data_IF_033262308426
#
_entry.id   IF_033262308426
#
_cell.length_a   1.000
_cell.length_b   1.000
_cell.length_c   1.000
_cell.angle_alpha   90.00
_cell.angle_beta   90.00
_cell.angle_gamma   90.00
#
_symmetry.space_group_name_H-M   'P 1'
#
loop_
_entity.id
_entity.type
_entity.pdbx_description
1 polymer ?
#
# COMPACT_ATOMS: atom_id res chain seq x y z
N UNK A 1 3.40 -1.27 -14.53
CA UNK A 1 2.68 -1.34 -13.62
C UNK A 1 3.06 -1.78 -12.21
N UNK A 2 3.06 -2.88 -12.07
CA UNK A 2 3.40 -4.01 -10.90
C UNK A 2 4.90 -3.51 -10.53
N UNK A 3 5.72 -3.25 -11.59
CA UNK A 3 7.38 -3.19 -11.91
C UNK A 3 8.08 -1.74 -11.37
N UNK A 4 6.92 -1.03 -11.18
CA UNK A 4 6.74 0.47 -10.55
C UNK A 4 6.56 0.24 -8.93
N UNK A 5 7.81 0.78 -8.17
CA UNK A 5 7.10 1.02 -6.57
C UNK A 5 6.09 1.89 -6.19
N UNK A 6 5.61 2.66 -7.17
CA UNK A 6 4.37 3.59 -6.95
C UNK A 6 3.64 3.56 -7.80
N UNK A 7 3.11 2.73 -9.01
CA UNK A 7 2.06 2.15 -9.96
C UNK A 7 1.70 0.96 -9.46
N UNK A 8 2.39 0.55 -8.50
CA UNK A 8 2.19 -0.99 -7.87
C UNK A 8 0.90 -1.05 -6.69
N UNK A 9 1.03 0.24 -5.95
CA UNK A 9 0.10 0.47 -5.05
C UNK A 9 -1.20 0.87 -5.37
N UNK A 10 -1.36 1.35 -6.44
CA UNK A 10 -2.65 2.04 -7.54
C UNK A 10 -2.86 1.02 -8.56
N UNK A 11 -2.81 -0.42 -8.60
CA UNK A 11 -3.25 -1.02 -9.46
C UNK A 11 -5.12 -1.27 -9.67
N UNK A 12 -5.62 -0.49 -8.80
CA UNK A 12 -6.98 0.07 -9.03
C UNK A 12 -7.42 1.26 -10.10
N UNK A 13 -6.47 1.69 -10.32
CA UNK A 13 -6.45 3.21 -11.08
C UNK A 13 -6.04 2.21 -12.63
N UNK A 14 -4.70 1.41 -12.56
CA UNK A 14 -4.37 0.57 -13.70
C UNK A 14 -5.73 -0.26 -14.20
N UNK A 15 -6.54 -0.75 -13.74
CA UNK A 15 -8.06 -1.15 -14.21
C UNK A 15 -8.62 -0.48 -14.83
N UNK A 16 -8.81 0.91 -13.97
CA UNK A 16 -9.79 1.78 -14.50
C UNK A 16 -9.07 2.22 -15.94
N UNK A 17 -8.16 2.30 -16.30
CA UNK A 17 -7.74 2.94 -17.54
C UNK A 17 -8.14 2.08 -18.41
N UNK A 18 -8.36 0.59 -18.57
CA UNK A 18 -8.68 -0.40 -19.64
C UNK A 18 -10.19 -0.21 -19.66
N UNK A 19 -10.91 0.06 -19.09
CA UNK A 19 -12.48 0.59 -18.91
C UNK A 19 -11.90 1.84 -19.72
N UNK A 20 -11.46 3.13 -19.34
CA UNK A 20 -11.61 4.24 -20.12
C UNK A 20 -10.94 4.11 -21.64
N UNK A 21 -9.72 3.75 -21.73
CA UNK A 21 -9.44 3.78 -23.13
C UNK A 21 -9.39 2.39 -23.60
N UNK A 22 -9.20 1.46 -23.04
CA UNK A 22 -9.94 0.19 -24.03
C UNK A 22 -11.21 -0.65 -24.45
N UNK A 23 -12.24 0.35 -23.53
CA UNK A 23 -13.69 -0.22 -23.93
C UNK A 23 -14.05 -1.60 -22.91
N UNK A 24 -13.22 -2.17 -22.17
CA UNK A 24 -13.08 -3.30 -21.38
C UNK A 24 -14.77 -2.93 -20.49
N UNK A 25 -15.61 -3.89 -20.28
CA UNK A 25 -16.65 -3.56 -19.01
C UNK A 25 -15.47 -3.71 -17.76
N UNK A 26 -16.31 -3.20 -16.65
CA UNK A 26 -15.97 -3.23 -15.16
C UNK A 26 -15.83 -4.13 -14.60
N UNK A 27 -16.47 -5.16 -14.70
CA UNK A 27 -16.08 -6.17 -14.45
C UNK A 27 -14.70 -7.41 -14.76
N UNK A 28 -14.04 -7.06 -16.26
CA UNK A 28 -13.64 -7.71 -16.87
C UNK A 28 -12.32 -7.28 -16.31
N UNK A 29 -12.21 -5.96 -16.33
CA UNK A 29 -11.33 -4.67 -15.58
C UNK A 29 -10.68 -5.28 -14.52
N UNK A 30 -11.90 -5.64 -13.24
CA UNK A 30 -11.52 -6.21 -12.14
C UNK A 30 -10.86 -7.78 -11.84
N UNK A 31 -11.10 -8.43 -13.15
CA UNK A 31 -10.71 -9.39 -13.14
C UNK A 31 -9.37 -9.50 -13.60
N UNK A 32 -8.97 -8.67 -14.32
CA UNK A 32 -7.37 -8.37 -14.80
C UNK A 32 -6.22 -7.82 -13.95
N UNK A 33 -6.99 -7.73 -12.76
CA UNK A 33 -5.94 -7.17 -11.57
C UNK A 33 -6.65 -8.56 -10.09
N UNK A 34 -7.67 -9.16 -10.56
CA UNK A 34 -7.60 -10.18 -9.21
C UNK A 34 -7.62 -11.93 -9.90
N UNK A 35 -8.99 -11.72 -10.54
CA UNK A 35 -9.03 -13.85 -10.80
C UNK A 35 -8.37 -13.73 -11.74
N UNK A 36 -7.97 -13.13 -12.66
CA UNK A 36 -7.11 -13.88 -13.85
C UNK A 36 -5.24 -13.64 -12.74
N UNK A 37 -4.55 -13.07 -12.69
CA UNK A 37 -3.56 -13.24 -11.62
C UNK A 37 -3.88 -14.78 -11.19
N UNK A 38 -4.59 -14.74 -9.96
CA UNK A 38 -5.17 -16.05 -9.07
C UNK A 38 -5.22 -17.14 -9.94
N UNK A 39 -5.80 -17.36 -11.28
CA UNK A 39 -5.97 -18.39 -12.34
C UNK A 39 -4.35 -18.24 -12.30
N UNK A 40 -3.69 -17.51 -13.09
CA UNK A 40 -2.07 -17.78 -13.14
C UNK A 40 -1.71 -18.87 -12.94
N UNK A 41 -1.56 -17.82 -11.40
CA UNK A 41 -1.03 -18.89 -10.02
C UNK A 41 -1.35 -20.32 -9.71
N UNK A 42 -2.69 -20.20 -9.99
CA UNK A 42 -3.51 -21.20 -9.80
C UNK A 42 -3.76 -21.57 -8.28
N UNK A 43 -4.33 -20.40 -7.69
CA UNK A 43 -4.85 -19.91 -6.17
C UNK A 43 -5.67 -19.83 -6.63
N UNK A 44 -6.67 -19.59 -7.69
CA UNK A 44 -7.87 -19.14 -8.10
C UNK A 44 -8.83 -19.69 -7.27
N UNK A 45 -8.95 -21.32 -6.51
CA UNK A 45 -10.05 -21.89 -5.68
C UNK A 45 -9.79 -21.17 -4.32
N UNK A 46 -8.88 -20.07 -3.88
CA UNK A 46 -8.62 -19.44 -2.74
C UNK A 46 -8.54 -17.90 -2.86
N UNK A 47 -8.31 -17.20 -3.61
CA UNK A 47 -8.43 -15.82 -3.81
C UNK A 47 -9.04 -15.55 -5.41
N UNK A 48 -9.03 -13.95 -5.26
CA UNK A 48 -9.38 -13.31 -6.72
C UNK A 48 -10.53 -12.82 -6.79
N UNK A 49 -11.71 -13.98 -6.05
CA UNK A 49 -13.26 -13.37 -6.11
C UNK A 49 -14.25 -13.27 -4.62
N UNK A 50 -14.84 -12.88 -4.78
CA UNK A 50 -15.61 -13.04 -3.54
C UNK A 50 -16.75 -13.91 -3.46
N UNK A 51 -16.68 -15.01 -3.28
CA UNK A 51 -17.30 -16.72 -2.88
C UNK A 51 -16.90 -17.17 -1.80
N UNK A 52 -18.47 -18.18 -0.91
CA UNK A 52 -17.85 -19.07 -0.03
C UNK A 52 -17.02 -19.69 -0.20
N UNK A 53 -15.96 -19.95 0.78
CA UNK A 53 -15.04 -20.95 0.55
C UNK A 53 -13.62 -21.00 0.58
N UNK A 54 -13.65 -19.33 0.06
CA UNK A 54 -12.75 -18.77 -0.10
C UNK A 54 -11.74 -17.85 0.77
N UNK A 55 -10.51 -17.61 0.85
CA UNK A 55 -9.62 -16.44 1.71
C UNK A 55 -10.35 -15.10 1.78
N UNK A 56 -10.83 -14.39 2.85
CA UNK A 56 -11.44 -13.42 2.95
C UNK A 56 -10.44 -12.58 2.86
N UNK A 57 -9.49 -12.07 1.56
CA UNK A 57 -8.88 -11.29 1.42
C UNK A 57 -9.41 -9.86 0.40
N UNK A 58 -9.66 -8.92 1.44
CA UNK A 58 -10.84 -8.01 0.51
C UNK A 58 -10.22 -6.65 1.43
N UNK A 59 -10.73 -5.75 0.25
CA UNK A 59 -10.17 -4.15 0.41
C UNK A 59 -11.84 -3.54 0.52
N UNK A 60 -11.98 -3.06 1.44
CA UNK A 60 -13.06 -2.08 1.39
C UNK A 60 -12.73 -0.36 0.81
N UNK A 61 -13.31 -0.13 -0.18
CA UNK A 61 -13.24 1.20 -0.57
C UNK A 61 -14.35 2.23 -0.29
N UNK A 62 -13.99 3.75 -0.04
CA UNK A 62 -14.42 4.88 0.43
C UNK A 62 -15.69 5.05 -0.56
N UNK A 63 -15.63 4.66 -1.90
CA UNK A 63 -16.32 5.37 -3.23
C UNK A 63 -16.23 3.75 -3.89
N UNK A 64 -16.55 4.00 -5.17
CA UNK A 64 -16.82 2.92 -6.48
C UNK A 64 -15.24 2.52 -7.10
N UNK A 65 -14.33 1.39 -6.48
CA UNK A 65 -13.19 1.12 -6.74
C UNK A 65 -12.02 1.45 -7.64
N UNK A 66 -13.09 1.82 -8.96
CA UNK A 66 -12.15 2.16 -10.06
C UNK A 66 -12.43 3.80 -10.24
N UNK A 67 -12.72 4.85 -9.38
CA UNK A 67 -12.61 6.09 -9.06
C UNK A 67 -11.00 6.36 -8.71
N UNK A 68 -10.78 7.40 -9.03
CA UNK A 68 -9.39 8.01 -8.57
C UNK A 68 -9.83 8.51 -7.35
N UNK A 69 -10.68 8.86 -6.43
CA UNK A 69 -11.08 9.21 -5.60
C UNK A 69 -11.24 8.40 -4.29
N UNK A 70 -11.52 7.32 -4.84
CA UNK A 70 -11.76 6.08 -4.32
C UNK A 70 -10.27 5.92 -3.61
N UNK A 71 -10.53 5.30 -1.61
CA UNK A 71 -9.31 5.16 -0.88
C UNK A 71 -10.35 3.90 -0.40
N UNK A 72 -8.39 3.30 0.01
CA UNK A 72 -8.79 2.00 0.98
C UNK A 72 -9.18 2.28 2.11
N UNK A 73 -10.07 1.74 2.72
CA UNK A 73 -10.87 2.37 4.18
C UNK A 73 -9.98 1.21 5.36
N UNK A 74 -10.24 -0.10 4.84
CA UNK A 74 -9.83 -0.71 5.51
C UNK A 74 -9.27 -2.27 4.42
N UNK A 75 -7.82 -3.11 4.78
CA UNK A 75 -7.60 -3.98 4.13
C UNK A 75 -7.65 -4.87 5.04
N UNK A 76 -8.35 -6.44 4.50
CA UNK A 76 -7.87 -7.44 5.52
C UNK A 76 -7.78 -8.56 4.44
N UNK A 77 -7.07 -9.58 4.87
CA UNK A 77 -5.85 -10.61 5.13
C UNK A 77 -6.41 -11.55 5.60
N UNK A 78 -7.02 -12.87 4.80
CA UNK A 78 -7.69 -13.95 5.63
C UNK A 78 -8.78 -13.45 7.04
N UNK A 79 -9.71 -12.49 6.61
CA UNK A 79 -10.50 -12.28 7.59
C UNK A 79 -9.57 -11.22 8.70
N UNK A 80 -8.57 -11.00 8.80
CA UNK A 80 -8.34 -10.21 9.92
C UNK A 80 -7.78 -8.55 9.08
N UNK A 81 -8.29 -7.72 10.08
CA UNK A 81 -8.06 -6.27 9.45
C UNK A 81 -6.43 -5.88 9.83
N UNK A 82 -5.89 -5.64 8.47
CA UNK A 82 -4.16 -5.54 7.97
C UNK A 82 -4.15 -4.11 8.48
N UNK A 83 -5.14 -3.29 7.98
CA UNK A 83 -5.22 -2.01 7.36
C UNK A 83 -6.16 -1.27 7.74
N UNK A 84 -6.38 -0.37 8.47
CA UNK A 84 -7.99 0.86 8.63
C UNK A 84 -7.07 2.16 9.01
N UNK A 85 -7.83 3.04 7.96
CA UNK A 85 -7.59 4.28 7.58
C UNK A 85 -7.52 4.89 8.76
N UNK A 86 -8.26 4.52 9.89
CA UNK A 86 -8.33 5.62 11.20
C UNK A 86 -7.75 4.97 12.11
N UNK A 87 -7.10 3.64 12.23
CA UNK A 87 -6.20 3.58 13.49
C UNK A 87 -5.17 4.14 12.74
N UNK A 88 -4.57 3.87 11.33
CA UNK A 88 -3.57 4.51 10.41
C UNK A 88 -3.02 6.07 10.91
N UNK A 89 -4.33 7.06 11.03
CA UNK A 89 -4.23 8.35 11.21
C UNK A 89 -3.67 8.77 12.77
N UNK A 90 -4.25 7.66 13.31
CA UNK A 90 -3.93 7.80 14.94
C UNK A 90 -2.81 7.84 14.72
N UNK A 91 -2.08 6.57 14.41
CA UNK A 91 -0.44 5.91 14.68
C UNK A 91 0.29 7.25 14.02
N UNK A 92 -0.27 7.71 13.13
CA UNK A 92 0.70 8.98 12.40
C UNK A 92 0.73 10.18 13.02
N UNK A 93 -0.45 10.19 14.22
CA UNK A 93 -0.13 11.52 14.71
C UNK A 93 0.67 11.15 16.13
N UNK A 94 0.46 9.75 16.90
CA UNK A 94 1.31 9.33 18.17
C UNK A 94 2.47 8.95 17.34
N UNK A 95 3.42 8.82 16.02
CA UNK A 95 4.51 8.93 16.00
C UNK A 95 5.52 10.28 15.43
N UNK A 96 4.56 11.00 15.24
CA UNK A 96 4.68 12.55 15.29
C UNK A 96 5.00 13.14 16.72
N UNK A 97 4.32 13.32 17.46
CA UNK A 97 4.33 13.25 18.59
C UNK A 97 5.06 13.11 19.27
N UNK A 98 6.07 11.33 19.02
CA UNK A 98 7.19 10.58 20.00
C UNK A 98 7.99 11.11 19.06
N UNK A 99 8.52 11.50 17.90
CA UNK A 99 9.33 12.36 16.91
C UNK A 99 9.76 13.60 17.70
N UNK A 100 8.85 14.20 17.94
CA UNK A 100 9.13 15.26 18.48
C UNK A 100 9.31 15.67 20.10
N UNK A 101 9.15 14.85 20.58
CA UNK A 101 9.62 14.41 21.86
C UNK A 101 11.06 14.39 21.83
N UNK A 102 11.01 13.09 21.29
CA UNK A 102 12.93 12.23 21.16
C UNK A 102 13.43 13.69 20.44
N UNK A 103 13.30 14.27 19.58
CA UNK A 103 14.20 16.12 19.28
C UNK A 103 14.28 17.07 20.02
N UNK A 104 13.13 16.66 20.95
CA UNK A 104 13.14 17.73 22.40
C UNK A 104 14.29 17.29 23.45
N UNK A 105 14.15 16.23 23.63
CA UNK A 105 15.45 15.28 24.74
C UNK A 105 16.64 15.36 24.14
N UNK A 106 16.67 15.19 22.55
CA UNK A 106 18.35 15.27 22.01
C UNK A 106 18.77 16.82 21.85
N UNK A 107 18.07 18.04 21.87
CA UNK A 107 17.67 19.26 21.69
C UNK A 107 18.47 19.76 23.20
N UNK A 108 18.45 19.27 24.27
CA UNK A 108 18.31 19.40 25.85
C UNK A 108 19.66 18.62 25.96
N UNK A 109 19.93 17.50 25.97
CA UNK A 109 21.42 16.96 26.39
C UNK A 109 22.31 17.97 24.83
N UNK A 110 22.04 18.17 24.25
CA UNK A 110 23.19 19.04 23.05
C UNK A 110 23.42 20.22 24.06
N UNK A 111 22.68 20.77 24.63
CA UNK A 111 22.32 22.28 25.68
C UNK A 111 23.22 21.94 26.57
N UNK A 112 23.50 21.17 27.52
CA UNK A 112 24.21 19.91 28.38
C UNK A 112 25.39 19.75 28.15
N UNK A 113 25.82 19.91 27.18
CA UNK A 113 27.68 19.65 26.17
C UNK A 113 27.75 18.26 26.15
N UNK A 114 26.91 17.61 25.76
CA UNK A 114 27.08 15.93 25.73
C UNK A 114 27.46 16.12 24.10
N UNK A 115 28.18 15.42 23.80
CA UNK A 115 28.87 14.81 22.57
C UNK A 115 27.83 14.47 21.57
N UNK A 116 27.28 15.36 20.29
CA UNK A 116 26.13 14.44 19.53
C UNK A 116 26.88 13.94 18.36
N UNK A 117 26.31 13.19 17.73
CA UNK A 117 26.89 12.44 16.38
C UNK A 117 26.43 13.10 15.34
N UNK A 118 26.41 13.16 14.09
CA UNK A 118 26.09 13.69 12.79
C UNK A 118 24.77 12.69 12.38
N UNK A 119 23.83 12.71 11.62
CA UNK A 119 23.49 12.16 10.48
C UNK A 119 23.99 11.52 9.64
N UNK A 120 24.09 10.21 9.64
CA UNK A 120 24.93 9.73 8.53
C UNK A 120 23.53 9.44 7.59
N UNK A 121 23.51 10.05 6.41
CA UNK A 121 22.24 10.11 4.87
C UNK A 121 22.78 8.69 4.69
N UNK A 122 22.15 7.77 4.69
CA UNK A 122 22.22 6.36 3.90
C UNK A 122 21.01 6.77 2.71
N UNK A 123 21.98 6.46 1.66
CA UNK A 123 21.65 6.65 0.26
C UNK A 123 20.52 5.03 -0.15
N UNK A 124 19.67 5.18 -0.38
CA UNK A 124 19.07 4.04 -0.62
C UNK A 124 19.09 3.74 -2.23
N UNK A 125 20.04 2.91 -2.84
CA UNK A 125 19.93 2.63 -3.87
C UNK A 125 18.96 2.05 -4.58
N UNK A 126 18.08 2.71 -5.26
CA UNK A 126 16.84 1.84 -5.84
C UNK A 126 17.45 0.97 -7.21
N UNK A 127 17.74 -0.40 -6.94
CA UNK A 127 17.63 -1.53 -7.68
C UNK A 127 16.97 -1.92 -8.44
N UNK A 128 17.01 -1.89 -10.17
CA UNK A 128 16.36 -2.20 -10.87
C UNK A 128 16.80 -3.63 -11.55
N UNK A 129 16.09 -4.41 -12.21
CA UNK A 129 16.25 -5.76 -12.96
C UNK A 129 17.36 -5.43 -14.11
N UNK A 130 17.32 -4.07 -14.72
CA UNK A 130 18.53 -3.70 -15.29
C UNK A 130 19.91 -3.08 -14.38
N UNK A 131 20.09 -3.33 -13.04
CA UNK A 131 21.27 -2.85 -12.51
C UNK A 131 22.29 -3.44 -12.48
N UNK A 132 23.04 -3.99 -13.64
CA UNK A 132 24.16 -4.83 -13.54
C UNK A 132 25.33 -3.74 -12.99
N UNK A 133 26.21 -4.73 -12.28
CA UNK A 133 27.35 -3.92 -11.15
C UNK A 133 28.21 -2.96 -11.51
#
# INVERSE_FOLDING_TARGET
>A
NSDDGEMSRRLNQEAAKTVKYGGVSEEEAWKMVTLNPAKLLHIDDRVGSIKVGKDADIVLWSDHPLSVYAKAEKTMIEGATYFDIEKDKQMRTKIKQERNDLMAMMLQEKNKGIKTQPIKAEDKQQLHCDSMD
#
